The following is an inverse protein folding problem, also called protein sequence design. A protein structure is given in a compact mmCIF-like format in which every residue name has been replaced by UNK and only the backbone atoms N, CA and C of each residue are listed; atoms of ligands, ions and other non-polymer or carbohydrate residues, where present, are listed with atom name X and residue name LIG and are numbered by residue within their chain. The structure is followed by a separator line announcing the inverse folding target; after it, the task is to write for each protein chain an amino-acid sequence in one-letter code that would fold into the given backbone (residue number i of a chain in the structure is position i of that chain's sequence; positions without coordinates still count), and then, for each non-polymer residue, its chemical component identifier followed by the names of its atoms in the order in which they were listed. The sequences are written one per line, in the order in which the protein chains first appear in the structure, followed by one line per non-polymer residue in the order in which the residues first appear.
data_IF_397765099270
#
_entry.id   IF_397765099270
#
_cell.length_a   1.000
_cell.length_b   1.000
_cell.length_c   1.000
_cell.angle_alpha   90.00
_cell.angle_beta   90.00
_cell.angle_gamma   90.00
#
_symmetry.space_group_name_H-M   'P 1'
#
loop_
_entity.id
_entity.type
_entity.pdbx_description
1 polymer ?
#
# COMPACT_ATOMS: atom_id res chain seq x y z
N UNK A 1 -5.67 15.00 3.26
CA UNK A 1 -4.95 13.27 3.24
C UNK A 1 -5.58 12.73 4.88
N UNK A 2 -6.24 11.86 4.32
CA UNK A 2 -6.80 10.93 5.65
C UNK A 2 -6.08 10.01 6.21
N UNK A 3 -5.90 10.80 7.55
CA UNK A 3 -5.05 10.17 8.59
C UNK A 3 -4.97 8.97 9.07
N UNK A 4 -6.38 8.43 8.88
CA UNK A 4 -6.78 6.94 9.31
C UNK A 4 -6.54 6.12 7.72
N UNK A 5 -7.13 6.36 6.62
CA UNK A 5 -6.46 5.72 5.44
C UNK A 5 -4.73 5.64 5.32
N UNK A 6 -3.90 6.77 5.79
CA UNK A 6 -2.72 6.91 5.65
C UNK A 6 -2.25 5.73 6.79
N UNK A 7 -2.61 6.15 8.04
CA UNK A 7 -2.01 4.76 8.70
C UNK A 7 -2.62 3.31 8.21
N UNK A 8 -3.89 3.11 7.90
CA UNK A 8 -4.44 1.37 7.77
C UNK A 8 -3.29 0.94 6.69
N UNK A 9 -3.15 1.38 5.37
CA UNK A 9 -2.52 1.48 4.58
C UNK A 9 -0.74 1.28 4.73
N UNK A 10 -0.38 1.97 5.41
CA UNK A 10 0.87 1.88 6.26
C UNK A 10 1.30 0.46 6.88
N UNK A 11 0.16 -0.03 7.70
CA UNK A 11 -0.11 -1.09 8.43
C UNK A 11 0.20 -2.50 7.35
N UNK A 12 -0.78 -1.86 6.30
CA UNK A 12 -1.19 -3.38 5.20
C UNK A 12 0.45 -3.27 4.80
N UNK A 13 0.64 -2.39 4.60
CA UNK A 13 2.26 -2.49 3.89
C UNK A 13 3.63 -3.34 4.84
N UNK A 14 3.31 -2.90 6.14
CA UNK A 14 4.47 -3.63 6.84
C UNK A 14 3.90 -4.80 7.22
N UNK A 15 2.34 -5.42 7.03
CA UNK A 15 2.00 -6.87 7.52
C UNK A 15 2.60 -7.72 5.79
N UNK A 16 1.60 -6.80 4.63
CA UNK A 16 2.22 -7.96 3.66
C UNK A 16 3.54 -7.97 3.35
N UNK A 17 4.62 -7.25 4.01
CA UNK A 17 5.51 -7.28 3.35
C UNK A 17 6.74 -7.91 4.80
N UNK A 18 6.10 -7.64 5.26
CA UNK A 18 6.69 -8.33 7.09
C UNK A 18 7.92 -7.74 7.40
N UNK A 19 7.67 -6.44 7.28
CA UNK A 19 8.37 -5.20 7.94
C UNK A 19 8.92 -4.86 9.29
N UNK A 20 9.72 -5.24 9.61
CA UNK A 20 9.97 -4.51 11.40
C UNK A 20 9.92 -3.61 11.42
N UNK A 21 10.55 -2.73 10.56
CA UNK A 21 10.32 -1.53 10.83
C UNK A 21 8.68 -0.08 10.73
N UNK A 22 9.03 1.02 10.74
CA UNK A 22 8.31 1.89 10.33
C UNK A 22 7.99 2.10 9.05
N UNK A 23 6.70 2.04 8.85
CA UNK A 23 6.07 2.67 7.49
C UNK A 23 5.47 3.79 7.65
N UNK A 24 5.87 4.67 6.49
CA UNK A 24 5.71 5.86 6.18
C UNK A 24 5.15 6.17 4.86
N UNK A 25 4.50 7.29 4.83
CA UNK A 25 4.23 7.77 3.34
C UNK A 25 5.44 7.86 2.01
N UNK A 26 6.49 8.30 3.01
CA UNK A 26 8.25 8.66 2.26
C UNK A 26 8.57 6.68 2.21
N UNK A 27 7.97 6.18 2.45
CA UNK A 27 9.00 4.79 2.33
C UNK A 27 8.59 3.81 1.15
N UNK A 28 9.82 3.60 0.27
CA UNK A 28 9.67 3.37 -1.12
C UNK A 28 9.27 1.83 -0.98
N UNK A 29 8.70 1.20 -2.14
CA UNK A 29 8.67 -0.47 -2.73
C UNK A 29 9.99 -1.18 -2.33
N UNK A 30 10.94 -0.33 -3.40
CA UNK A 30 12.51 -0.77 -3.12
C UNK A 30 12.95 -1.04 -1.46
N UNK A 31 12.15 -0.25 -0.74
CA UNK A 31 12.93 -0.48 1.33
C UNK A 31 12.09 -1.88 1.42
N UNK A 32 11.00 -1.86 1.38
CA UNK A 32 9.79 -3.07 1.61
C UNK A 32 10.52 -4.25 1.32
N UNK A 33 10.95 -4.30 -0.21
CA UNK A 33 11.36 -5.49 -1.07
C UNK A 33 10.44 -5.64 -2.13
N UNK A 34 11.03 -5.42 -3.37
CA UNK A 34 10.16 -6.21 -4.71
C UNK A 34 9.72 -7.23 -4.91
N UNK A 35 9.04 -8.03 -3.88
CA UNK A 35 8.50 -9.10 -4.01
C UNK A 35 6.97 -9.19 -4.63
N UNK A 36 6.68 -9.71 -6.30
CA UNK A 36 5.33 -9.28 -6.63
C UNK A 36 4.23 -9.77 -5.85
N UNK A 37 4.41 -11.42 -5.17
CA UNK A 37 3.63 -11.90 -3.61
C UNK A 37 3.15 -10.90 -3.20
N UNK A 38 4.14 -10.11 -2.25
CA UNK A 38 4.05 -9.10 -1.58
C UNK A 38 2.91 -8.46 -1.95
N UNK A 39 3.44 -6.98 -3.06
CA UNK A 39 2.35 -6.52 -3.67
C UNK A 39 1.03 -7.12 -4.09
N UNK A 40 0.76 -8.04 -4.24
CA UNK A 40 -0.51 -8.79 -4.33
C UNK A 40 -1.33 -9.10 -3.00
N UNK A 41 -0.13 -9.47 -1.90
CA UNK A 41 -0.90 -9.50 -0.95
C UNK A 41 -0.97 -8.16 -0.58
N UNK A 42 -0.94 -7.12 -0.57
CA UNK A 42 -1.27 -5.71 -0.13
C UNK A 42 -2.25 -5.68 -1.05
N UNK A 43 -2.30 -5.37 -2.61
CA UNK A 43 -3.96 -4.68 -2.80
C UNK A 43 -5.32 -6.00 -2.53
N UNK A 44 -4.76 -7.22 -2.23
CA UNK A 44 -5.57 -7.80 -1.46
C UNK A 44 -6.16 -7.36 -0.14
N UNK A 45 -5.10 -6.92 0.70
CA UNK A 45 -5.87 -6.42 1.78
C UNK A 45 -6.73 -5.08 1.61
N UNK A 46 -5.95 -4.53 0.69
CA UNK A 46 -7.04 -3.14 0.25
C UNK A 46 -8.47 -3.42 -0.23
N UNK A 47 -8.55 -4.12 -1.27
CA UNK A 47 -9.42 -4.49 -1.47
C UNK A 47 -10.80 -5.55 -0.57
N UNK A 48 -9.96 -6.38 0.44
CA UNK A 48 -10.82 -6.49 0.88
C UNK A 48 -11.22 -5.79 2.22
N UNK A 49 -10.27 -5.27 2.76
CA UNK A 49 -10.87 -3.79 4.28
C UNK A 49 -11.60 -2.81 3.49
N UNK A 50 -10.81 -2.30 2.34
CA UNK A 50 -11.16 -0.63 1.96
C UNK A 50 -12.29 -0.74 1.15
N UNK A 51 -12.63 -1.91 -0.15
CA UNK A 51 -13.61 -1.98 -0.45
C UNK A 51 -13.14 -1.14 -1.67
N UNK A 52 -11.39 -1.06 -1.96
CA UNK A 52 -11.29 0.09 -3.22
C UNK A 52 -9.99 -1.05 -4.10
N UNK A 53 -10.30 -0.94 -5.37
CA UNK A 53 -9.83 -1.73 -6.37
C UNK A 53 -8.60 -1.36 -6.60
N UNK A 54 -6.78 -1.58 -5.99
CA UNK A 54 -6.05 -0.44 -6.55
C UNK A 54 -5.17 -2.40 -7.94
N UNK A 55 -5.00 -1.75 -8.96
CA UNK A 55 -4.16 -2.94 -9.70
C UNK A 55 -2.83 -2.89 -9.42
N UNK A 56 -2.24 -4.41 -9.10
CA UNK A 56 -1.17 -4.58 -8.90
C UNK A 56 -0.39 -3.96 -9.84
N UNK A 57 -0.47 -4.15 -11.02
CA UNK A 57 -0.12 -3.41 -12.02
C UNK A 57 0.43 -1.95 -11.70
N UNK A 58 -0.45 -1.45 -11.26
CA UNK A 58 -0.37 0.31 -11.16
C UNK A 58 1.44 0.12 -9.55
N UNK A 59 0.49 -0.28 -8.79
CA UNK A 59 1.53 -0.52 -7.14
C UNK A 59 2.93 -0.97 -8.26
N UNK A 60 3.17 -1.88 -9.07
CA UNK A 60 4.41 -1.78 -9.30
C UNK A 60 5.09 -1.08 -10.25
N UNK A 61 5.18 -0.04 -10.61
CA UNK A 61 4.69 1.16 -11.10
C UNK A 61 5.11 2.70 -10.25
N UNK A 62 4.65 2.01 -8.24
CA UNK A 62 4.87 3.48 -7.83
C UNK A 62 5.92 3.25 -6.71
N UNK A 63 6.50 4.20 -6.88
CA UNK A 63 7.52 4.77 -5.70
C UNK A 63 7.43 4.19 -4.32
N UNK A 64 6.86 4.67 -3.77
CA UNK A 64 6.42 5.20 -2.36
C UNK A 64 4.91 4.56 -1.93
N UNK A 65 4.56 4.10 -0.74
CA UNK A 65 3.53 3.70 -0.07
C UNK A 65 2.31 5.46 -0.49
N UNK A 66 3.12 6.63 0.10
CA UNK A 66 2.00 7.68 -0.28
C UNK A 66 1.41 7.46 -1.79
N UNK A 67 2.04 7.37 -2.77
CA UNK A 67 1.10 7.00 -4.12
C UNK A 67 0.18 5.86 -4.12
N UNK A 68 0.25 4.74 -3.34
CA UNK A 68 -0.68 3.96 -3.07
C UNK A 68 -1.79 4.55 -1.99
N UNK A 69 -1.47 5.24 -1.08
CA UNK A 69 -2.35 6.30 -0.35
C UNK A 69 -3.52 6.87 -1.51
N UNK A 70 -3.04 7.93 -2.32
CA UNK A 70 -3.80 8.67 -2.68
C UNK A 70 -4.37 7.85 -4.04
N UNK A 71 -3.68 7.10 -4.64
CA UNK A 71 -4.28 5.96 -5.02
C UNK A 71 -5.82 5.44 -4.49
N UNK A 72 -5.99 4.88 -3.10
CA UNK A 72 -6.81 4.30 -2.68
C UNK A 72 -7.67 5.49 -2.26
N UNK A 73 -7.52 6.39 -1.84
CA UNK A 73 -8.48 7.68 -1.66
C UNK A 73 -8.61 7.87 -2.76
N UNK A 74 -8.47 8.23 -4.23
CA UNK A 74 -8.94 8.36 -5.40
C UNK A 74 -10.15 6.97 -5.79
N UNK A 75 -10.12 6.17 -5.34
CA UNK A 75 -11.09 4.54 -5.35
C UNK A 75 -11.92 4.95 -4.77
N UNK A 76 -11.90 5.90 -3.19
CA UNK A 76 -12.88 5.54 -2.44
C UNK A 76 -14.04 6.80 -2.61
N UNK A 77 -13.83 7.86 -3.38
CA UNK A 77 -14.15 9.09 -3.74
C UNK A 77 -15.61 8.62 -4.18
#
# INVERSE_FOLDING_TARGET
MNEELTQQICDFAKSAYNYDGDVTPETTFETLGKGSMKMIALTSMIENELDAEVPVREVMVMKTIGELIERTAEEME
#
